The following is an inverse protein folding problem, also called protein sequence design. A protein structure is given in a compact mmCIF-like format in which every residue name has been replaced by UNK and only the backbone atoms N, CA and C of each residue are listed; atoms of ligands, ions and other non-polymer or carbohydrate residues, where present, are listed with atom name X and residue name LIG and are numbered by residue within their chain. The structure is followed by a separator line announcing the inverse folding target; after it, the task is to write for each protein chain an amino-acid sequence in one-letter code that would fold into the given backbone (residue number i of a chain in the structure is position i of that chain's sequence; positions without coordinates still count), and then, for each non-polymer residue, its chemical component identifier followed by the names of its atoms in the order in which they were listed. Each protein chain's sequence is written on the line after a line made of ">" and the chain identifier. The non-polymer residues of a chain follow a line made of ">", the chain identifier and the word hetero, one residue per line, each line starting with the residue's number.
data_IF_331522539326
#
_entry.id   IF_331522539326
#
_cell.length_a   1.000
_cell.length_b   1.000
_cell.length_c   1.000
_cell.angle_alpha   90.00
_cell.angle_beta   90.00
_cell.angle_gamma   90.00
#
_symmetry.space_group_name_H-M   'P 1'
#
loop_
_entity.id
_entity.type
_entity.pdbx_description
1 polymer ?
#
# COMPACT_ATOMS: atom_id res chain seq x y z
N UNK A 1 -6.01 6.36 22.20
CA UNK A 1 -7.21 6.28 21.61
C UNK A 1 -7.90 5.04 21.54
N UNK A 2 -9.24 5.96 21.65
CA UNK A 2 -10.42 5.22 21.10
C UNK A 2 -10.84 4.08 20.31
N UNK A 3 -11.63 2.98 20.68
CA UNK A 3 -12.00 1.91 19.90
C UNK A 3 -12.42 2.27 18.49
N UNK A 4 -13.10 3.47 18.32
CA UNK A 4 -13.68 3.32 17.20
C UNK A 4 -12.73 4.35 15.92
N UNK A 5 -11.74 4.43 16.41
CA UNK A 5 -11.06 5.05 15.44
C UNK A 5 -10.24 3.66 14.26
N UNK A 6 -10.46 2.55 14.63
CA UNK A 6 -10.05 1.42 13.28
C UNK A 6 -10.43 1.71 12.04
N UNK A 7 -11.68 1.85 11.79
CA UNK A 7 -12.28 2.19 10.21
C UNK A 7 -11.32 3.17 9.35
N UNK A 8 -10.74 4.10 10.57
CA UNK A 8 -10.16 4.95 9.50
C UNK A 8 -8.46 4.63 9.39
N UNK A 9 -8.35 3.68 10.48
CA UNK A 9 -6.86 3.14 9.92
C UNK A 9 -6.48 2.50 9.29
N UNK A 10 -7.68 1.29 9.10
CA UNK A 10 -8.13 0.51 8.28
C UNK A 10 -7.78 1.30 6.76
N UNK A 11 -8.74 2.13 6.47
CA UNK A 11 -9.18 2.60 4.83
C UNK A 11 -8.34 2.91 4.88
N UNK A 12 -6.95 3.58 5.65
CA UNK A 12 -5.74 4.02 5.34
C UNK A 12 -4.34 3.32 4.71
N UNK A 13 -4.73 1.88 5.22
CA UNK A 13 -3.80 1.22 4.97
C UNK A 13 -4.60 0.14 3.73
N UNK A 14 -5.54 -0.24 3.41
CA UNK A 14 -6.12 -0.74 2.13
C UNK A 14 -5.37 0.87 1.43
N UNK A 15 -6.29 1.65 1.57
CA UNK A 15 -5.60 2.78 0.25
C UNK A 15 -4.48 2.55 -0.32
N UNK A 16 -3.48 2.50 0.40
CA UNK A 16 -1.85 2.76 0.55
C UNK A 16 -1.41 1.58 -0.06
N UNK A 17 -1.86 0.35 0.04
CA UNK A 17 -1.24 -0.64 -0.08
C UNK A 17 -2.20 -0.78 -1.69
N UNK A 18 -3.00 -0.21 -2.00
CA UNK A 18 -3.57 -0.51 -3.45
C UNK A 18 -2.89 0.07 -4.45
N UNK A 19 -2.65 1.70 -3.91
CA UNK A 19 -2.08 2.44 -4.43
C UNK A 19 -1.32 2.14 -4.90
N UNK A 20 -0.13 1.95 -4.15
CA UNK A 20 1.20 1.38 -4.07
C UNK A 20 1.46 0.43 -5.03
N UNK A 21 0.51 -0.90 -5.03
CA UNK A 21 0.36 -1.85 -5.67
C UNK A 21 -0.06 -1.57 -6.98
N UNK A 22 -0.88 -0.75 -7.42
CA UNK A 22 -1.01 -0.48 -8.90
C UNK A 22 -0.02 0.22 -9.66
N UNK A 23 0.59 0.91 -8.64
CA UNK A 23 1.64 1.82 -9.36
C UNK A 23 2.78 0.78 -10.03
N UNK A 24 3.37 0.02 -8.87
CA UNK A 24 4.06 -1.07 -9.51
C UNK A 24 3.90 -2.27 -10.57
N UNK A 25 2.44 -2.60 -10.59
CA UNK A 25 2.13 -3.40 -11.45
C UNK A 25 1.76 -2.64 -12.96
N UNK A 26 1.16 -1.21 -13.17
CA UNK A 26 1.67 -0.17 -14.04
C UNK A 26 2.38 -0.22 -14.30
N UNK A 27 3.76 0.38 -13.92
CA UNK A 27 5.27 0.21 -14.13
C UNK A 27 5.87 -1.25 -14.89
N UNK A 28 5.14 -2.56 -14.20
CA UNK A 28 5.68 -3.95 -15.10
C UNK A 28 4.35 -3.79 -16.55
N UNK A 29 3.51 -3.38 -16.47
CA UNK A 29 2.75 -3.17 -18.07
C UNK A 29 3.53 -2.39 -18.66
N UNK A 30 3.56 -1.10 -18.72
CA UNK A 30 4.22 -0.70 -19.15
C UNK A 30 5.88 -0.95 -19.82
N UNK A 31 6.39 -2.09 -19.17
CA UNK A 31 7.56 -2.21 -19.59
C UNK A 31 8.13 -3.51 -20.76
N UNK A 32 6.36 -4.11 -20.82
CA UNK A 32 5.51 -4.72 -22.49
C UNK A 32 6.36 -5.98 -21.99
N UNK A 33 7.19 -6.67 -20.77
CA UNK A 33 7.83 -7.73 -20.95
C UNK A 33 6.59 -9.13 -20.37
N UNK A 34 5.73 -8.50 -20.43
CA UNK A 34 4.52 -9.73 -20.04
C UNK A 34 3.59 -9.97 -21.24
N UNK A 35 3.52 -11.42 -21.29
CA UNK A 35 2.86 -11.87 -22.59
C UNK A 35 1.04 -11.35 -22.57
N UNK A 36 0.92 -11.75 -23.52
CA UNK A 36 -0.53 -11.42 -23.29
C UNK A 36 -1.73 -11.84 -22.65
N UNK A 37 -1.33 -12.98 -22.63
CA UNK A 37 -2.09 -14.44 -21.88
C UNK A 37 -1.28 -13.73 -19.87
N UNK A 38 -0.65 -13.52 -19.73
CA UNK A 38 -0.17 -13.08 -18.24
C UNK A 38 -0.63 -11.95 -18.25
N UNK A 39 -0.47 -10.44 -19.29
CA UNK A 39 -1.32 -10.01 -18.71
C UNK A 39 -2.72 -9.69 -18.23
N UNK A 40 -3.13 -10.22 -19.58
CA UNK A 40 -4.60 -11.22 -19.17
C UNK A 40 -5.57 -11.36 -17.53
N UNK A 41 -4.42 -12.48 -17.08
CA UNK A 41 -4.60 -12.69 -15.64
C UNK A 41 -4.13 -12.07 -14.90
N UNK A 42 -3.33 -11.06 -15.33
CA UNK A 42 -2.66 -9.94 -14.39
C UNK A 42 -3.94 -8.88 -14.04
N UNK A 43 -4.63 -8.52 -15.03
CA UNK A 43 -6.10 -7.26 -14.43
C UNK A 43 -7.45 -8.36 -14.06
N UNK A 44 -7.47 -9.32 -14.43
CA UNK A 44 -7.97 -10.46 -13.42
C UNK A 44 -8.21 -10.43 -12.04
N UNK A 45 -6.71 -10.60 -11.57
CA UNK A 45 -5.87 -10.49 -10.37
C UNK A 45 -6.04 -8.97 -10.08
N UNK A 46 -6.05 -8.16 -10.35
CA UNK A 46 -6.14 -6.29 -9.83
C UNK A 46 -7.59 -6.38 -9.49
N UNK A 47 -8.27 -6.89 -10.10
CA UNK A 47 -9.87 -6.97 -9.10
C UNK A 47 -9.63 -6.87 -7.57
N UNK A 48 -8.42 -7.79 -7.00
CA UNK A 48 -8.24 -7.51 -5.32
C UNK A 48 -8.06 -5.87 -5.16
N UNK A 49 -7.62 -5.03 -6.18
CA UNK A 49 -7.36 -3.80 -5.89
C UNK A 49 -8.67 -2.87 -5.53
N UNK A 50 -9.40 -3.26 -6.29
CA UNK A 50 -10.51 -2.30 -6.85
C UNK A 50 -11.03 -2.98 -4.82
N UNK A 51 -11.49 -3.86 -4.90
CA UNK A 51 -11.95 -4.33 -3.78
C UNK A 51 -11.84 -3.69 -2.48
N UNK A 52 -10.20 -3.85 -2.28
CA UNK A 52 -9.48 -2.96 -1.20
C UNK A 52 -9.84 -1.43 -1.31
N UNK A 53 -9.80 -1.19 -2.77
CA UNK A 53 -10.29 0.61 -2.20
C UNK A 53 -11.52 1.19 -2.36
N UNK A 54 -12.17 0.22 -2.67
CA UNK A 54 -13.86 0.32 -2.70
C UNK A 54 -14.07 0.02 -1.24
N UNK A 55 -13.61 -1.09 -0.57
CA UNK A 55 -14.02 -0.83 0.98
C UNK A 55 -13.09 -0.18 2.20
N UNK A 56 -11.84 0.84 1.24
CA UNK A 56 -10.92 1.32 2.13
C UNK A 56 -12.24 3.06 1.83
N UNK A 57 -12.71 3.16 1.38
CA UNK A 57 -13.49 4.18 0.95
C UNK A 57 -14.90 3.97 1.50
N UNK A 58 -15.47 3.21 1.16
CA UNK A 58 -16.86 3.11 2.17
C UNK A 58 -16.71 2.86 3.81
N UNK A 59 -15.30 2.17 4.33
CA UNK A 59 -15.11 2.37 5.44
C UNK A 59 -14.54 3.73 6.15
N UNK A 60 -13.65 4.64 5.08
CA UNK A 60 -13.72 6.02 5.39
C UNK A 60 -14.85 6.95 5.58
N UNK A 61 -15.64 7.13 4.60
CA UNK A 61 -16.67 8.26 4.06
C UNK A 61 -17.95 7.55 5.15
N UNK A 62 -18.25 6.27 4.73
CA UNK A 62 -19.17 6.31 5.86
C UNK A 62 -19.66 6.17 7.05
N UNK A 63 -18.33 6.19 7.64
CA UNK A 63 -17.94 6.16 9.57
C UNK A 63 -18.12 7.94 9.34
N UNK A 64 -17.63 8.63 8.71
CA UNK A 64 -18.17 9.80 8.71
C UNK A 64 -18.93 10.63 8.53
N UNK A 65 -19.80 10.34 7.71
CA UNK A 65 -20.83 10.43 7.58
C UNK A 65 -22.43 10.00 8.45
N UNK A 66 -21.80 9.16 9.44
CA UNK A 66 -22.26 8.84 10.84
C UNK A 66 -22.06 9.59 11.90
N UNK A 67 -21.13 9.86 11.64
CA UNK A 67 -20.53 10.27 12.63
C UNK A 67 -20.81 12.19 13.07
N UNK A 68 -20.62 12.60 11.44
CA UNK A 68 -20.93 14.18 11.23
C UNK A 68 -22.61 14.58 10.78
N UNK A 69 -23.51 14.44 11.38
CA UNK A 69 -25.30 14.82 11.50
C UNK A 69 -25.04 15.80 11.24
N UNK A 70 -24.55 17.04 11.79
CA UNK A 70 -24.64 18.61 12.60
C UNK A 70 -23.91 19.35 11.45
N UNK A 71 -22.76 19.30 11.12
CA UNK A 71 -21.95 20.15 10.54
C UNK A 71 -21.42 20.13 8.97
N UNK A 72 -22.22 19.46 7.98
CA UNK A 72 -22.12 19.58 6.68
C UNK A 72 -20.59 18.68 6.13
N UNK A 73 -20.81 17.19 5.93
CA UNK A 73 -19.61 16.54 5.62
C UNK A 73 -19.22 17.00 4.35
N UNK A 74 -17.86 17.14 4.44
CA UNK A 74 -16.70 17.70 3.15
C UNK A 74 -15.73 16.67 3.18
N UNK A 75 -15.81 16.17 1.48
CA UNK A 75 -14.54 15.20 1.38
C UNK A 75 -12.96 15.81 1.56
N UNK A 76 -12.27 15.10 2.40
CA UNK A 76 -10.89 15.87 2.76
C UNK A 76 -9.97 15.20 1.36
N UNK A 77 -8.99 16.29 1.32
CA UNK A 77 -8.34 16.36 -0.16
C UNK A 77 -7.71 14.43 -0.12
N UNK A 78 -7.27 13.84 0.53
CA UNK A 78 -6.76 12.51 0.60
C UNK A 78 -7.71 11.15 0.00
N UNK A 79 -8.97 11.70 0.29
CA UNK A 79 -10.22 10.97 -0.28
C UNK A 79 -10.48 11.70 -1.68
N UNK A 80 -10.10 12.56 -2.20
CA UNK A 80 -10.43 13.23 -3.24
C UNK A 80 -9.88 12.40 -4.35
N UNK A 81 -8.13 12.46 -3.55
CA UNK A 81 -7.21 11.90 -4.64
C UNK A 81 -7.48 10.04 -4.74
N UNK A 82 -8.00 9.80 -3.61
CA UNK A 82 -8.02 8.51 -3.83
C UNK A 82 -8.99 7.64 -4.81
N UNK A 83 -10.33 8.80 -4.29
CA UNK A 83 -11.32 8.79 -5.43
C UNK A 83 -11.27 8.62 -6.67
N UNK A 84 -10.36 10.10 -7.50
CA UNK A 84 -10.11 10.43 -8.26
C UNK A 84 -8.98 9.07 -8.85
N UNK A 85 -8.02 8.52 -8.23
CA UNK A 85 -7.18 7.29 -8.64
C UNK A 85 -8.10 6.44 -8.71
N UNK A 86 -9.34 5.77 -7.90
CA UNK A 86 -10.26 4.71 -8.02
C UNK A 86 -10.69 4.77 -9.44
N UNK A 87 -11.44 5.59 -9.41
CA UNK A 87 -12.10 6.00 -10.84
C UNK A 87 -11.00 6.30 -12.09
N UNK A 88 -9.90 6.66 -12.32
CA UNK A 88 -8.88 6.71 -13.04
C UNK A 88 -8.16 5.08 -13.25
N UNK A 89 -7.89 3.99 -12.51
CA UNK A 89 -7.63 3.16 -12.26
C UNK A 89 -8.74 2.69 -12.60
N UNK A 90 -9.85 2.42 -12.81
CA UNK A 90 -11.21 1.36 -13.25
C UNK A 90 -11.24 1.62 -14.80
N UNK A 91 -11.75 3.24 -14.78
CA UNK A 91 -11.29 3.55 -16.24
C UNK A 91 -10.39 2.80 -17.19
N UNK A 92 -9.28 2.94 -16.96
CA UNK A 92 -7.85 2.26 -17.92
C UNK A 92 -8.40 0.66 -17.35
N UNK A 93 -8.72 -0.12 -16.13
CA UNK A 93 -8.62 -1.19 -16.55
C UNK A 93 -10.46 -1.73 -17.29
N UNK A 94 -11.07 -0.52 -17.43
CA UNK A 94 -12.39 -1.35 -18.26
C UNK A 94 -11.78 -0.71 -19.79
N UNK A 95 -10.99 -0.05 -20.25
CA UNK A 95 -10.74 0.26 -21.46
C UNK A 95 -9.76 -0.90 -21.86
N UNK A 96 -8.74 -1.63 -21.03
CA UNK A 96 -8.23 -2.58 -21.19
C UNK A 96 -8.57 -3.56 -21.34
N UNK A 97 -9.68 -4.19 -20.77
CA UNK A 97 -10.48 -5.59 -20.92
C UNK A 97 -11.62 -5.08 -22.16
N UNK A 98 -12.08 -4.26 -22.37
CA UNK A 98 -13.03 -4.27 -23.62
C UNK A 98 -12.24 -3.94 -24.61
N UNK A 99 -10.67 -3.71 -24.74
CA UNK A 99 -9.83 -3.57 -25.78
C UNK A 99 -10.57 -2.00 -26.14
N UNK A 100 -11.02 -1.33 -25.70
CA UNK A 100 -11.27 0.35 -25.74
C UNK A 100 -10.24 1.52 -26.09
N UNK A 101 -10.54 1.65 -27.28
CA UNK A 101 -9.94 2.97 -28.30
C UNK A 101 -7.88 2.30 -28.62
N UNK A 102 -7.53 3.28 -29.00
CA UNK A 102 -6.01 2.45 -29.51
C UNK A 102 -5.22 2.25 -28.41
N UNK A 103 -4.08 1.80 -28.37
CA UNK A 103 -2.86 1.21 -27.82
C UNK A 103 -2.31 2.64 -26.99
N UNK A 104 -2.54 3.21 -27.84
CA UNK A 104 -1.74 4.50 -27.21
C UNK A 104 -2.57 5.18 -26.37
N UNK A 105 -3.94 5.61 -26.65
CA UNK A 105 -4.86 5.74 -25.54
C UNK A 105 -4.92 4.95 -23.97
N UNK A 106 -4.79 3.63 -24.50
CA UNK A 106 -4.61 2.75 -23.10
C UNK A 106 -3.72 3.19 -22.09
N UNK A 107 -2.77 2.87 -22.57
CA UNK A 107 -1.11 3.40 -22.51
C UNK A 107 -1.21 4.72 -21.90
N UNK A 108 -1.99 6.23 -22.21
CA UNK A 108 -2.02 7.17 -21.77
C UNK A 108 -3.07 7.11 -20.83
N UNK A 109 -4.18 6.73 -20.44
CA UNK A 109 -5.16 6.04 -19.10
C UNK A 109 -4.38 5.58 -18.02
N UNK A 110 -3.15 4.86 -18.32
CA UNK A 110 -2.03 3.61 -17.39
C UNK A 110 -1.53 5.03 -16.77
N UNK A 111 -0.62 5.70 -18.10
CA UNK A 111 0.09 6.83 -17.21
C UNK A 111 -0.65 7.56 -16.53
N UNK A 112 -1.60 8.33 -16.50
CA UNK A 112 -2.27 9.07 -15.81
C UNK A 112 -2.84 8.75 -14.52
N UNK A 113 -3.36 7.35 -14.39
CA UNK A 113 -3.69 6.74 -13.25
C UNK A 113 -2.29 6.59 -12.35
N UNK A 114 -1.31 5.97 -12.80
CA UNK A 114 0.23 5.92 -12.00
C UNK A 114 0.47 8.04 -11.98
N UNK A 115 0.09 8.54 -12.48
CA UNK A 115 0.57 9.98 -11.84
C UNK A 115 -0.36 10.46 -10.54
N UNK A 116 -1.81 10.30 -10.93
CA UNK A 116 -2.40 10.35 -10.17
C UNK A 116 -2.07 9.00 -8.60
N UNK A 117 -1.89 8.49 -8.73
CA UNK A 117 -0.99 7.77 -7.95
C UNK A 117 0.52 8.20 -7.04
N UNK A 118 0.70 9.22 -7.84
CA UNK A 118 2.09 9.29 -7.33
C UNK A 118 1.58 10.90 -6.56
N UNK A 119 0.63 11.35 -7.21
CA UNK A 119 0.39 12.53 -6.51
C UNK A 119 -0.20 12.97 -5.05
N UNK A 120 -0.98 11.20 -4.74
CA UNK A 120 -1.28 10.66 -3.68
C UNK A 120 -0.13 10.33 -2.30
N UNK A 121 0.62 9.82 -3.10
CA UNK A 121 2.16 9.32 -2.71
C UNK A 121 2.68 10.82 -1.65
N UNK A 122 3.00 11.96 -2.43
CA UNK A 122 3.78 13.53 -2.48
C UNK A 122 2.56 13.95 -1.47
N UNK A 123 1.60 14.24 -1.36
CA UNK A 123 0.56 14.87 -0.93
C UNK A 123 0.54 13.99 0.41
N UNK A 124 0.17 12.77 0.58
CA UNK A 124 0.73 11.79 2.00
C UNK A 124 1.82 12.11 2.90
N UNK A 125 2.70 12.44 2.03
CA UNK A 125 4.10 12.40 2.44
C UNK A 125 4.42 14.31 3.12
N UNK A 126 4.17 15.17 2.40
CA UNK A 126 3.66 16.78 3.16
C UNK A 126 2.73 16.50 3.59
N UNK A 127 1.36 16.24 4.08
CA UNK A 127 0.94 16.26 5.26
C UNK A 127 1.28 15.50 6.15
N UNK A 128 2.43 14.70 6.20
CA UNK A 128 3.15 14.03 7.28
C UNK A 128 4.49 14.63 7.46
N UNK A 129 4.81 15.51 7.10
CA UNK A 129 6.11 16.23 7.03
C UNK A 129 6.87 16.29 8.43
N UNK A 130 6.11 16.68 9.13
CA UNK A 130 6.42 17.44 10.60
C UNK A 130 6.66 15.94 11.11
N UNK A 131 6.43 14.95 11.01
CA UNK A 131 6.44 13.66 12.47
C UNK A 131 6.93 12.86 11.33
N UNK A 132 8.21 12.65 11.20
CA UNK A 132 9.25 11.13 10.38
C UNK A 132 8.55 10.14 10.47
N UNK A 133 8.12 9.18 12.19
CA UNK A 133 7.83 8.22 11.97
C UNK A 133 6.66 7.61 11.26
N UNK A 134 5.89 9.42 11.24
CA UNK A 134 4.28 8.94 10.55
C UNK A 134 4.51 8.36 9.37
N UNK A 135 5.00 9.38 8.38
CA UNK A 135 6.33 9.41 7.36
C UNK A 135 6.78 8.16 6.85
N UNK A 136 7.27 7.54 7.58
CA UNK A 136 8.38 6.26 7.59
C UNK A 136 6.98 5.09 7.28
N UNK A 137 6.45 5.36 8.08
CA UNK A 137 5.21 3.93 8.47
C UNK A 137 4.08 4.46 6.74
N UNK A 138 3.94 5.29 6.63
CA UNK A 138 3.17 5.79 5.43
C UNK A 138 3.89 5.27 3.95
N UNK A 139 4.77 5.52 3.86
CA UNK A 139 5.93 4.75 2.81
C UNK A 139 6.11 3.78 3.03
N UNK A 140 6.08 2.90 3.97
CA UNK A 140 6.31 1.38 4.45
C UNK A 140 5.32 0.93 3.50
N UNK A 141 4.17 1.18 4.11
CA UNK A 141 3.16 0.37 3.85
C UNK A 141 2.95 0.66 2.43
N UNK A 142 2.66 2.24 1.96
CA UNK A 142 2.58 2.47 0.38
C UNK A 142 3.31 1.95 -0.36
N UNK A 143 4.50 1.72 -0.23
CA UNK A 143 5.80 1.40 -0.79
C UNK A 143 6.02 -0.18 -1.31
N UNK A 144 6.55 -0.45 0.44
CA UNK A 144 7.01 -1.83 -0.03
C UNK A 144 5.45 -2.96 0.77
N UNK A 145 4.56 -2.22 1.55
CA UNK A 145 3.24 -3.12 1.13
C UNK A 145 3.24 -3.51 -0.06
N UNK A 146 2.72 -2.25 -1.05
CA UNK A 146 2.05 -1.79 -2.36
C UNK A 146 3.33 -2.82 -3.05
N UNK A 147 4.67 -3.15 -3.39
CA UNK A 147 5.56 -4.08 -3.92
C UNK A 147 5.08 -5.24 -3.54
N UNK A 148 5.11 -5.74 -2.38
CA UNK A 148 4.48 -7.01 -1.92
C UNK A 148 3.42 -7.51 -2.31
N UNK A 149 2.38 -6.81 -2.60
CA UNK A 149 0.97 -7.14 -3.21
C UNK A 149 0.83 -7.04 -4.45
N UNK A 150 1.63 -6.04 -5.29
CA UNK A 150 1.57 -6.24 -6.41
C UNK A 150 2.85 -7.46 -7.24
N UNK A 151 3.84 -7.64 -6.32
CA UNK A 151 4.56 -9.40 -6.23
C UNK A 151 3.14 -10.34 -6.60
N UNK A 152 2.58 -10.45 -5.32
CA UNK A 152 1.59 -11.47 -4.66
C UNK A 152 0.51 -11.47 -6.36
N UNK A 153 -0.25 -10.57 -6.76
CA UNK A 153 -0.27 -10.39 -8.02
C UNK A 153 -0.15 -11.06 -9.40
N UNK A 154 1.36 -10.79 -9.24
CA UNK A 154 2.38 -11.08 -10.00
C UNK A 154 2.32 -12.97 -9.90
N UNK A 155 2.43 -13.04 -8.85
CA UNK A 155 2.74 -14.72 -8.28
C UNK A 155 1.50 -15.15 -8.68
N UNK A 156 0.52 -14.56 -8.63
CA UNK A 156 -1.22 -15.54 -9.00
C UNK A 156 -1.41 -15.28 -10.78
N UNK A 157 -0.63 -14.41 -11.39
CA UNK A 157 -0.97 -14.69 -12.55
C UNK A 157 0.31 -15.10 -13.43
N UNK A 158 0.89 -16.04 -12.68
CA UNK A 158 1.84 -16.93 -13.45
C UNK A 158 2.69 -16.36 -14.22
N UNK A 159 3.21 -15.18 -13.96
CA UNK A 159 4.04 -14.26 -14.31
C UNK A 159 5.41 -15.61 -14.77
N UNK A 160 6.31 -14.91 -16.04
CA UNK A 160 7.55 -15.88 -16.57
C UNK A 160 8.81 -15.00 -16.09
N UNK A 161 8.55 -14.01 -15.61
CA UNK A 161 9.50 -12.71 -15.46
C UNK A 161 10.48 -12.82 -14.74
N UNK A 162 11.51 -13.98 -14.22
CA UNK A 162 12.33 -13.67 -13.21
C UNK A 162 12.89 -13.26 -12.24
N UNK A 163 13.40 -12.17 -13.13
CA UNK A 163 13.81 -10.94 -12.81
C UNK A 163 12.87 -9.87 -12.06
N UNK A 164 11.69 -10.47 -12.07
CA UNK A 164 10.49 -9.84 -11.04
C UNK A 164 10.81 -10.14 -9.66
N UNK A 165 11.23 -11.82 -9.59
CA UNK A 165 11.12 -12.45 -8.58
C UNK A 165 12.21 -11.97 -7.51
N UNK A 166 13.49 -11.45 -8.38
CA UNK A 166 14.30 -10.91 -7.20
C UNK A 166 14.18 -9.59 -7.29
N UNK A 167 13.72 -8.83 -8.10
CA UNK A 167 13.92 -7.04 -7.64
C UNK A 167 12.82 -6.64 -7.30
N UNK A 168 11.93 -7.18 -6.99
CA UNK A 168 10.85 -6.65 -5.85
C UNK A 168 11.35 -6.96 -4.58
N UNK A 169 11.70 -8.19 -4.50
CA UNK A 169 11.36 -8.27 -3.19
C UNK A 169 13.22 -7.59 -2.35
N UNK A 170 14.09 -7.44 -3.33
CA UNK A 170 15.08 -6.39 -3.07
C UNK A 170 14.66 -5.00 -2.70
N UNK A 171 13.58 -4.60 -3.78
CA UNK A 171 13.81 -3.32 -3.67
C UNK A 171 12.73 -2.97 -2.19
N UNK A 172 11.65 -3.93 -1.54
CA UNK A 172 10.88 -3.86 -0.81
C UNK A 172 11.87 -3.98 0.47
N UNK A 173 12.66 -4.85 0.74
CA UNK A 173 13.93 -4.55 1.86
C UNK A 173 14.45 -3.24 1.54
N UNK A 174 15.13 -2.72 0.62
CA UNK A 174 15.64 -1.59 0.61
C UNK A 174 14.56 -0.12 1.13
N UNK A 175 13.21 -0.36 0.52
CA UNK A 175 12.07 0.47 0.98
C UNK A 175 12.15 0.82 2.50
N UNK A 176 12.25 -0.99 2.63
CA UNK A 176 11.75 -1.14 4.37
C UNK A 176 12.83 -0.74 4.99
N UNK A 177 14.66 -0.83 4.67
CA UNK A 177 15.84 -0.19 5.73
C UNK A 177 15.55 1.15 5.50
N UNK A 178 15.19 1.92 4.68
CA UNK A 178 14.93 3.64 4.62
C UNK A 178 14.38 3.94 5.51
N UNK A 179 12.63 3.26 5.74
CA UNK A 179 11.62 3.38 6.85
C UNK A 179 12.17 3.08 8.26
N UNK A 180 12.94 2.29 8.16
CA UNK A 180 13.49 1.35 9.25
C UNK A 180 14.98 2.93 9.96
N UNK A 181 15.35 3.39 9.25
CA UNK A 181 16.49 4.20 8.85
C UNK A 181 15.94 5.69 9.84
N UNK A 182 14.55 6.02 8.97
CA UNK A 182 13.89 7.41 9.13
C UNK A 182 13.00 7.03 10.42
N UNK A 183 12.39 6.28 10.89
CA UNK A 183 11.44 5.93 11.69
C UNK A 183 12.37 5.53 13.06
N UNK A 184 13.46 4.75 13.15
CA UNK A 184 13.97 4.12 14.47
C UNK A 184 14.53 5.49 15.69
N UNK A 185 14.75 6.38 15.51
CA UNK A 185 15.44 7.22 15.99
C UNK A 185 14.18 8.51 16.69
N UNK A 186 13.02 8.04 16.07
CA UNK A 186 11.74 9.05 17.09
C UNK A 186 11.23 8.08 17.93
N UNK A 187 11.71 6.75 18.28
CA UNK A 187 11.50 5.40 19.18
C UNK A 187 12.03 6.21 20.45
N UNK A 188 13.16 6.87 20.63
CA UNK A 188 13.69 8.10 21.44
C UNK A 188 12.50 9.13 22.27
N UNK A 189 12.09 9.48 21.52
CA UNK A 189 11.07 10.65 22.03
C UNK A 189 9.78 10.29 22.45
N UNK A 190 9.25 8.87 21.68
CA UNK A 190 8.14 8.18 22.54
C UNK A 190 8.72 7.45 23.87
N UNK A 191 9.70 6.92 24.28
CA UNK A 191 10.59 6.80 25.64
C UNK A 191 10.19 7.36 26.63
N UNK A 192 10.86 9.14 26.23
CA UNK A 192 10.48 9.83 26.77
C UNK A 192 9.24 10.68 27.57
N UNK A 193 8.14 10.27 26.31
CA UNK A 193 6.62 10.30 26.61
C UNK A 193 6.11 9.72 27.64
N UNK A 194 6.98 9.11 27.62
CA UNK A 194 6.28 7.67 28.73
C UNK A 194 6.57 7.64 30.21
N UNK A 195 7.88 8.39 30.47
CA UNK A 195 8.49 9.18 31.66
C UNK A 195 7.95 9.87 31.63
N UNK A 196 7.22 10.71 30.92
CA UNK A 196 6.12 12.38 31.42
C UNK A 196 4.90 11.97 31.30
N UNK A 197 4.54 10.60 30.78
CA UNK A 197 2.72 10.92 30.85
C UNK A 197 2.40 9.50 31.27
N UNK A 198 3.54 9.04 31.68
CA UNK A 198 2.49 6.93 31.84
C UNK A 198 2.16 6.25 30.64
N UNK A 199 2.34 6.86 29.54
CA UNK A 199 1.57 6.56 28.16
C UNK A 199 2.14 5.55 26.98
N UNK A 200 2.42 4.00 27.46
CA UNK A 200 3.24 3.23 27.04
C UNK A 200 2.78 2.33 25.69
N UNK A 201 1.15 2.84 25.69
CA UNK A 201 0.50 2.05 24.10
C UNK A 201 1.17 2.84 22.87
N UNK A 202 1.56 3.95 22.59
CA UNK A 202 1.86 4.54 21.86
C UNK A 202 3.54 3.67 21.29
N UNK A 203 4.56 3.71 22.16
CA UNK A 203 5.46 3.22 21.96
C UNK A 203 5.64 1.88 21.54
N UNK A 204 5.04 1.08 22.53
CA UNK A 204 4.93 -0.64 22.12
C UNK A 204 4.09 -0.95 20.83
N UNK A 205 3.04 -0.33 20.37
CA UNK A 205 2.76 -0.07 19.22
C UNK A 205 3.40 -0.28 17.98
N UNK A 206 4.51 0.80 17.91
CA UNK A 206 5.45 1.20 17.20
C UNK A 206 6.71 0.00 17.31
N UNK A 207 6.36 -0.10 17.90
CA UNK A 207 7.94 -1.08 18.27
C UNK A 207 7.69 -2.28 17.83
N UNK A 208 6.55 -2.68 18.00
CA UNK A 208 5.42 -4.16 17.54
C UNK A 208 5.45 -4.08 15.88
N UNK A 209 4.89 -2.69 15.43
CA UNK A 209 4.71 -2.33 13.98
C UNK A 209 6.24 -2.59 13.14
N UNK A 210 7.12 -1.83 13.83
CA UNK A 210 8.94 -1.63 13.16
C UNK A 210 9.17 -3.32 13.20
N UNK A 211 8.84 -3.89 14.46
CA UNK A 211 9.14 -5.68 14.19
C UNK A 211 8.41 -6.57 13.32
N UNK A 212 7.84 -6.22 12.98
CA UNK A 212 6.84 -6.44 12.32
C UNK A 212 6.90 -6.26 10.66
N UNK A 213 7.25 -4.96 10.70
CA UNK A 213 7.88 -5.20 8.77
C UNK A 213 9.11 -5.30 8.82
N UNK A 214 10.18 -5.44 9.55
CA UNK A 214 11.28 -6.68 9.61
C UNK A 214 10.96 -8.11 8.93
N UNK A 215 9.95 -8.28 9.69
CA UNK A 215 8.97 -10.28 9.45
C UNK A 215 8.69 -9.73 8.18
N UNK A 216 7.97 -9.05 7.63
CA UNK A 216 7.64 -8.77 6.41
C UNK A 216 8.56 -9.18 5.39
N UNK A 217 9.63 -8.53 5.33
CA UNK A 217 10.71 -8.16 4.31
C UNK A 217 11.21 -9.68 4.83
N UNK A 218 11.57 -10.50 5.84
CA UNK A 218 12.35 -11.73 5.98
C UNK A 218 11.01 -12.88 5.54
N UNK A 219 9.86 -13.19 6.02
CA UNK A 219 9.15 -13.96 5.14
C UNK A 219 9.72 -13.82 3.54
N UNK A 220 9.35 -12.64 2.97
CA UNK A 220 9.20 -12.06 1.54
C UNK A 220 10.41 -12.43 1.20
N UNK A 221 11.44 -12.06 1.26
CA UNK A 221 12.56 -12.55 1.07
C UNK A 221 13.31 -14.32 1.22
N UNK A 222 12.69 -15.07 1.62
CA UNK A 222 12.95 -16.32 1.86
C UNK A 222 12.77 -16.85 0.28
N UNK A 223 11.91 -16.81 -0.24
CA UNK A 223 12.21 -17.54 -2.24
C UNK A 223 13.84 -16.96 -2.36
N UNK A 224 14.00 -15.76 -1.90
CA UNK A 224 15.63 -15.85 -2.92
C UNK A 224 16.64 -16.27 -2.03
N UNK A 225 16.46 -16.48 -0.16
CA UNK A 225 17.45 -16.97 0.20
C UNK A 225 17.14 -18.59 -0.02
N UNK A 226 16.34 -19.27 0.18
CA UNK A 226 16.01 -21.03 -0.41
C UNK A 226 16.33 -20.94 -1.46
N UNK A 227 16.57 -20.11 -2.62
CA UNK A 227 16.27 -19.90 -4.13
C UNK A 227 14.92 -21.10 -4.99
N UNK A 228 14.22 -20.57 -4.19
CA UNK A 228 12.77 -21.26 -4.57
C UNK A 228 12.02 -20.76 -5.22
N UNK A 229 11.21 -20.59 -5.86
CA UNK A 229 10.22 -20.01 -6.63
C UNK A 229 9.00 -19.04 -5.98
N UNK A 230 8.37 -18.41 -5.98
CA UNK A 230 7.93 -17.68 -4.43
C UNK A 230 6.87 -18.24 -5.12
N UNK A 231 6.31 -18.79 -3.51
CA UNK A 231 4.79 -19.19 -3.48
C UNK A 231 4.22 -18.11 -3.07
N UNK A 232 2.23 -18.62 -3.48
CA UNK A 232 1.55 -17.79 -3.51
C UNK A 232 0.78 -17.51 -1.90
N UNK A 233 1.30 -18.88 -0.86
CA UNK A 233 0.54 -19.24 -0.04
C UNK A 233 2.01 -18.20 1.25
N UNK A 234 3.42 -17.85 1.09
CA UNK A 234 3.59 -17.34 1.20
C UNK A 234 4.02 -15.92 1.76
N UNK A 235 3.38 -15.38 -0.11
CA UNK A 235 3.10 -13.33 -0.04
C UNK A 235 1.85 -13.53 0.66
N UNK A 236 0.66 -14.44 0.58
CA UNK A 236 -0.31 -14.30 1.26
C UNK A 236 0.03 -13.48 2.86
N UNK A 237 0.82 -14.80 3.14
CA UNK A 237 1.41 -14.63 4.74
C UNK A 237 2.77 -13.59 5.06
N UNK A 238 3.24 -13.33 4.43
CA UNK A 238 3.78 -11.90 4.14
C UNK A 238 2.73 -10.58 4.35
N UNK A 239 2.06 -10.84 3.33
CA UNK A 239 1.25 -9.50 3.36
C UNK A 239 0.04 -9.66 4.46
N UNK A 240 -0.68 -10.44 4.86
CA UNK A 240 -1.15 -10.28 6.37
C UNK A 240 -0.28 -9.75 7.43
N UNK A 241 1.09 -10.03 7.51
CA UNK A 241 2.05 -9.44 8.59
C UNK A 241 1.96 -7.90 8.13
N UNK A 242 2.08 -7.51 6.91
CA UNK A 242 2.07 -6.07 6.23
C UNK A 242 1.02 -5.14 6.89
N UNK A 243 -0.17 -5.98 6.91
CA UNK A 243 -1.14 -5.26 7.35
C UNK A 243 -1.58 -4.84 8.87
N UNK A 244 -0.97 -6.39 9.55
CA UNK A 244 -1.21 -6.03 10.86
C UNK A 244 0.45 -4.94 11.32
N UNK A 245 1.32 -5.41 10.80
CA UNK A 245 2.38 -4.38 10.59
C UNK A 245 1.98 -2.58 10.16
N UNK A 246 1.21 -2.44 9.52
CA UNK A 246 0.70 -1.41 9.53
C UNK A 246 -0.67 -0.56 10.04
N UNK A 247 -1.38 -1.67 10.71
CA UNK A 247 -2.81 -1.39 11.55
C UNK A 247 -1.81 -0.61 12.86
N UNK A 248 -0.89 -1.37 13.31
CA UNK A 248 -0.26 -1.30 14.40
C UNK A 248 0.51 0.29 14.63
N UNK A 249 1.28 0.66 13.11
CA UNK A 249 1.68 1.86 12.91
C UNK A 249 0.33 2.84 13.27
N UNK A 250 -0.58 2.74 13.06
CA UNK A 250 -1.69 3.87 13.10
C UNK A 250 -2.50 3.84 14.19
N UNK A 251 -2.17 2.58 14.96
CA UNK A 251 -2.79 2.44 16.69
C UNK A 251 -1.91 3.11 17.61
N UNK A 252 -0.61 3.60 17.05
CA UNK A 252 0.48 3.98 17.60
C UNK A 252 0.48 5.36 17.52
N UNK A 253 -0.27 6.06 16.59
CA UNK A 253 -0.87 7.26 17.14
C UNK A 253 -1.83 8.10 17.87
#
# INVERSE_FOLDING_TARGET
>A
MAWFEWPFILSSVLTQMSIGAFIVLGMVLLSGKLCFGQADRLHKAMLVLWLMLFSALLLREWNLMLADVADGYRIGAEALLSITFFASALLYWFAEKALIGSDFIRKCCLVLAIVIGGSYLIHGLAVRSEHWLIASHFLATTLCGGTLLAHACLVRAQHKVEELNTVLPRLGTIIAVICLLTGFPQLGELSRQIEATGAVMPFVSQVISLGLLLAVVGVWSMPLVTKSKPVLGVMTFALALSVVSSYFAGVGY
#
